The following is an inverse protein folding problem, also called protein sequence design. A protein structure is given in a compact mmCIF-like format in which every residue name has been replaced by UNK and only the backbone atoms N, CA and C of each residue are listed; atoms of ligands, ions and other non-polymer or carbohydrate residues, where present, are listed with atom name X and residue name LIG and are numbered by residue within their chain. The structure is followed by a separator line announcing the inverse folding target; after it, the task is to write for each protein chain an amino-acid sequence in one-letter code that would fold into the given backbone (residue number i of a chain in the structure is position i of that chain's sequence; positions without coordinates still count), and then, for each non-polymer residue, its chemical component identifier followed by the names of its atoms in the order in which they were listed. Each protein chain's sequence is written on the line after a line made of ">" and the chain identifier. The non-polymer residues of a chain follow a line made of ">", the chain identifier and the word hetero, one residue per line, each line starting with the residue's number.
data_IF_624271771282
#
_entry.id   IF_624271771282
#
_cell.length_a   1.000
_cell.length_b   1.000
_cell.length_c   1.000
_cell.angle_alpha   90.00
_cell.angle_beta   90.00
_cell.angle_gamma   90.00
#
_symmetry.space_group_name_H-M   'P 1'
#
loop_
_entity.id
_entity.type
_entity.pdbx_description
1 polymer ?
#
# COMPACT_ATOMS: atom_id res chain seq x y z
N UNK A 1 -0.61 -15.08 -3.40
CA UNK A 1 0.78 -15.35 -2.62
C UNK A 1 0.34 -16.82 -2.03
N UNK A 2 -0.74 -17.07 -1.11
CA UNK A 2 -1.54 -18.23 -0.17
C UNK A 2 -1.96 -19.12 -0.94
N UNK A 3 -1.91 -19.40 -2.37
CA UNK A 3 -2.48 -20.32 -2.81
C UNK A 3 -0.58 -21.63 -3.36
N UNK A 4 -0.17 -20.81 -3.06
CA UNK A 4 1.14 -22.00 -2.92
C UNK A 4 1.98 -21.52 -1.53
N UNK A 5 1.52 -22.18 -0.66
CA UNK A 5 2.36 -21.69 0.79
C UNK A 5 3.66 -22.64 0.50
N UNK A 6 3.85 -23.71 -0.01
CA UNK A 6 5.16 -24.19 0.09
C UNK A 6 6.24 -23.93 -0.38
N UNK A 7 5.72 -22.73 -1.75
CA UNK A 7 7.24 -21.96 -2.13
C UNK A 7 7.00 -20.56 -1.14
N UNK A 8 6.05 -20.74 -0.71
CA UNK A 8 6.60 -19.23 0.36
C UNK A 8 7.23 -19.44 1.27
N UNK A 9 7.46 -20.68 2.15
CA UNK A 9 7.78 -21.35 3.92
C UNK A 9 9.07 -21.41 2.83
N UNK A 10 9.35 -22.25 1.94
CA UNK A 10 10.40 -22.26 1.01
C UNK A 10 11.19 -20.79 1.28
N UNK A 11 10.59 -20.05 0.32
CA UNK A 11 11.51 -18.66 0.20
C UNK A 11 12.23 -17.77 1.56
N UNK A 12 10.90 -17.84 2.42
CA UNK A 12 11.14 -17.58 3.53
C UNK A 12 12.35 -18.13 4.39
N UNK A 13 12.39 -19.05 4.56
CA UNK A 13 13.41 -20.11 5.41
C UNK A 13 14.79 -19.93 4.51
N UNK A 14 14.88 -20.37 3.36
CA UNK A 14 16.02 -20.25 2.68
C UNK A 14 16.91 -18.37 2.82
N UNK A 15 16.01 -17.52 2.21
CA UNK A 15 16.25 -16.12 2.25
C UNK A 15 17.13 -16.00 3.86
N UNK A 16 16.11 -16.65 4.86
CA UNK A 16 16.38 -15.80 6.09
C UNK A 16 17.97 -16.94 6.49
N UNK A 17 18.06 -17.69 6.17
CA UNK A 17 19.57 -18.88 5.67
C UNK A 17 20.90 -17.98 5.21
N UNK A 18 20.39 -17.09 3.99
CA UNK A 18 21.16 -16.43 3.26
C UNK A 18 21.79 -15.26 4.20
N UNK A 19 20.83 -14.97 4.67
CA UNK A 19 20.75 -13.39 5.22
C UNK A 19 21.66 -13.34 6.93
N UNK A 20 21.25 -14.17 7.49
CA UNK A 20 21.88 -14.50 8.63
C UNK A 20 23.80 -15.01 8.31
N UNK A 21 23.65 -16.03 7.31
CA UNK A 21 25.20 -15.60 7.41
C UNK A 21 25.94 -14.51 6.81
N UNK A 22 25.27 -13.47 5.91
CA UNK A 22 26.02 -12.21 6.14
C UNK A 22 25.89 -10.84 6.76
N UNK A 23 24.74 -11.67 8.00
CA UNK A 23 24.62 -10.26 9.03
C UNK A 23 23.29 -9.10 8.86
N UNK A 24 22.90 -9.28 7.52
CA UNK A 24 21.69 -8.49 7.09
C UNK A 24 20.55 -9.20 7.29
N UNK A 25 19.67 -8.21 7.86
CA UNK A 25 18.05 -8.18 8.72
C UNK A 25 17.49 -8.34 7.61
N UNK A 26 16.54 -9.53 6.98
CA UNK A 26 15.72 -9.74 6.66
C UNK A 26 14.17 -9.73 7.25
N UNK A 27 13.46 -9.09 6.84
CA UNK A 27 11.82 -8.40 6.57
C UNK A 27 11.04 -9.30 5.50
N UNK A 28 10.14 -10.00 6.18
CA UNK A 28 9.03 -10.37 5.94
C UNK A 28 7.59 -9.30 5.06
N UNK A 29 7.39 -9.60 4.18
CA UNK A 29 5.81 -8.99 4.61
C UNK A 29 4.47 -9.54 3.38
N UNK A 30 3.42 -9.76 3.77
CA UNK A 30 2.52 -10.48 2.78
C UNK A 30 1.37 -9.49 2.38
N UNK A 31 1.36 -9.57 1.36
CA UNK A 31 -0.23 -8.40 0.60
C UNK A 31 -0.96 -10.34 0.05
N UNK A 32 -2.16 -10.03 1.11
CA UNK A 32 -3.29 -10.89 0.42
C UNK A 32 -4.89 -10.72 0.72
N UNK A 33 -5.20 -11.52 -0.29
CA UNK A 33 -6.70 -11.82 -0.16
C UNK A 33 -7.15 -12.53 1.62
N UNK A 34 -6.15 -13.06 2.16
CA UNK A 34 -6.33 -13.50 3.54
C UNK A 34 -7.21 -15.03 3.70
N UNK A 35 -8.15 -15.66 2.94
CA UNK A 35 -8.88 -16.84 2.70
C UNK A 35 -7.61 -17.64 2.89
N UNK A 36 -6.99 -18.01 2.58
CA UNK A 36 -5.71 -19.02 2.96
C UNK A 36 -4.57 -19.31 4.50
N UNK A 37 -4.96 -17.77 4.81
CA UNK A 37 -3.81 -17.30 6.28
C UNK A 37 -4.33 -17.76 7.61
N UNK A 38 -3.70 -18.96 7.41
CA UNK A 38 -3.68 -19.95 8.84
C UNK A 38 -2.75 -19.23 10.00
N UNK A 39 -3.12 -20.10 11.12
CA UNK A 39 -2.57 -19.65 12.57
C UNK A 39 -1.45 -20.34 12.36
N UNK A 40 -1.17 -21.21 12.36
CA UNK A 40 0.27 -22.14 11.67
C UNK A 40 0.99 -21.36 10.88
N UNK A 41 0.50 -20.93 9.89
CA UNK A 41 1.40 -19.91 8.79
C UNK A 41 1.43 -18.73 9.61
N UNK A 42 0.88 -17.98 10.04
CA UNK A 42 1.26 -17.19 11.16
C UNK A 42 2.02 -16.96 11.90
N UNK A 43 2.58 -18.17 12.93
CA UNK A 43 3.31 -18.28 13.66
C UNK A 43 4.62 -18.87 13.18
N UNK A 44 4.35 -19.66 11.87
CA UNK A 44 5.74 -20.18 10.82
C UNK A 44 6.62 -19.18 10.57
N UNK A 45 5.91 -18.30 9.60
CA UNK A 45 6.71 -16.90 8.84
C UNK A 45 6.23 -15.94 9.80
N UNK A 46 6.91 -15.31 10.68
CA UNK A 46 7.45 -14.08 11.12
C UNK A 46 7.22 -12.88 9.98
N UNK A 47 6.30 -12.45 9.51
CA UNK A 47 5.64 -11.57 8.91
C UNK A 47 5.85 -10.28 9.85
N UNK A 48 6.72 -8.89 9.25
CA UNK A 48 6.79 -7.82 9.49
C UNK A 48 5.55 -7.00 9.34
N UNK A 49 4.56 -7.00 8.34
CA UNK A 49 3.36 -6.85 8.27
C UNK A 49 2.82 -7.79 7.01
N UNK A 50 1.29 -7.35 7.04
CA UNK A 50 0.37 -8.30 6.49
C UNK A 50 -0.48 -7.28 5.97
N UNK A 51 -0.71 -7.21 4.66
CA UNK A 51 -1.66 -6.48 4.26
C UNK A 51 -2.78 -6.71 3.77
N UNK A 52 -4.17 -6.33 4.58
CA UNK A 52 -5.10 -6.98 3.92
C UNK A 52 -6.14 -5.74 3.06
N UNK A 53 -6.94 -6.23 2.40
CA UNK A 53 -7.62 -5.08 1.47
C UNK A 53 -8.85 -5.00 1.67
N UNK A 54 -9.65 -3.38 2.38
CA UNK A 54 -10.87 -3.32 2.39
C UNK A 54 -11.60 -2.09 1.30
N UNK A 55 -12.63 -2.53 0.87
CA UNK A 55 -12.91 -1.76 -0.24
C UNK A 55 -14.25 -1.29 0.12
N UNK A 56 -14.73 -0.90 1.71
CA UNK A 56 -15.76 -0.49 1.67
C UNK A 56 -16.17 -0.84 3.40
N UNK A 57 -17.72 -0.65 4.19
CA UNK A 57 -18.53 -1.53 5.15
C UNK A 57 -18.70 -2.35 4.15
N UNK A 58 -18.87 -3.59 4.90
CA UNK A 58 -19.74 -4.68 4.59
C UNK A 58 -20.34 -5.29 3.42
N UNK A 59 -21.38 -4.60 3.18
CA UNK A 59 -22.51 -4.32 2.00
C UNK A 59 -21.51 -3.89 0.85
N UNK A 60 -20.74 -2.72 0.97
CA UNK A 60 -20.18 -2.39 0.01
C UNK A 60 -18.82 -3.04 -0.58
N UNK A 61 -17.93 -3.71 0.42
CA UNK A 61 -16.76 -4.51 0.32
C UNK A 61 -17.13 -6.03 -0.54
N UNK A 62 -18.15 -6.60 0.08
CA UNK A 62 -18.44 -7.76 -0.24
C UNK A 62 -19.37 -7.35 -2.02
N UNK A 63 -20.03 -6.69 -2.18
CA UNK A 63 -20.29 -6.24 -3.33
C UNK A 63 -19.04 -6.23 -4.33
N UNK A 64 -17.73 -5.06 -4.33
CA UNK A 64 -16.82 -4.70 -4.99
C UNK A 64 -16.29 -5.81 -4.77
N UNK A 65 -15.73 -6.51 -4.11
CA UNK A 65 -14.90 -7.91 -4.12
C UNK A 65 -15.50 -9.00 -4.16
N UNK A 66 -16.02 -9.51 -5.23
CA UNK A 66 -16.58 -10.47 -5.00
C UNK A 66 -15.81 -12.04 -4.31
N UNK A 67 -16.22 -12.69 -3.81
CA UNK A 67 -15.71 -14.14 -2.65
C UNK A 67 -16.64 -15.01 -2.62
N UNK A 68 -16.38 -16.20 -2.86
CA UNK A 68 -17.75 -17.04 -2.31
C UNK A 68 -17.97 -17.63 -0.76
N UNK A 69 -16.56 -17.35 -0.57
CA UNK A 69 -16.23 -17.85 1.04
C UNK A 69 -15.67 -17.09 1.94
N UNK A 70 -14.92 -15.54 1.27
CA UNK A 70 -14.00 -14.92 2.19
C UNK A 70 -14.71 -13.45 2.24
N UNK A 71 -15.78 -12.74 3.09
CA UNK A 71 -16.45 -12.16 2.47
C UNK A 71 -15.56 -10.47 4.23
N UNK A 72 -16.69 -9.71 4.35
CA UNK A 72 -16.19 -8.57 5.47
C UNK A 72 -15.75 -9.03 6.79
N UNK A 73 -16.80 -9.98 7.13
CA UNK A 73 -17.12 -10.76 8.40
C UNK A 73 -15.48 -11.81 8.90
N UNK A 74 -15.27 -12.12 7.82
CA UNK A 74 -13.95 -12.83 8.00
C UNK A 74 -12.79 -12.66 7.79
N UNK A 75 -12.19 -11.27 6.98
CA UNK A 75 -12.01 -10.84 6.79
C UNK A 75 -11.38 -9.69 8.31
N UNK A 76 -12.14 -9.58 9.08
CA UNK A 76 -12.39 -8.83 10.31
C UNK A 76 -11.96 -9.68 11.31
N UNK A 77 -12.70 -11.03 11.37
CA UNK A 77 -11.62 -12.36 11.94
C UNK A 77 -10.33 -12.27 11.73
N UNK A 78 -10.05 -12.39 10.19
CA UNK A 78 -8.35 -12.32 10.08
C UNK A 78 -7.57 -11.83 10.59
N UNK A 79 -8.06 -10.35 11.05
CA UNK A 79 -7.35 -8.99 11.56
C UNK A 79 -7.23 -9.93 13.17
N UNK A 80 -8.27 -10.04 14.25
CA UNK A 80 -8.19 -10.89 15.22
C UNK A 80 -7.51 -11.56 15.37
N UNK A 81 -7.21 -12.62 13.87
CA UNK A 81 -5.96 -13.85 14.42
C UNK A 81 -4.34 -13.54 13.81
N UNK A 82 -4.78 -12.52 13.34
CA UNK A 82 -3.09 -12.03 13.31
C UNK A 82 -2.76 -11.07 14.16
N UNK A 83 -3.48 -10.29 15.13
CA UNK A 83 -3.23 -9.59 16.10
C UNK A 83 -2.55 -10.70 17.17
N UNK A 84 -3.45 -12.17 17.53
CA UNK A 84 -3.38 -12.85 18.27
C UNK A 84 -1.94 -13.75 18.23
N UNK A 85 -2.45 -14.35 17.17
CA UNK A 85 -0.99 -15.14 17.03
C UNK A 85 -0.01 -14.83 16.11
N UNK A 86 -0.12 -13.06 15.97
CA UNK A 86 1.60 -13.03 15.41
C UNK A 86 1.87 -11.36 15.91
N UNK A 87 3.03 -11.29 15.99
CA UNK A 87 3.71 -9.37 16.21
C UNK A 87 3.69 -8.78 14.80
N UNK A 88 2.97 -9.37 13.43
CA UNK A 88 3.06 -8.65 12.24
C UNK A 88 2.22 -7.43 12.67
N UNK A 89 2.47 -6.11 12.04
CA UNK A 89 1.27 -4.93 11.64
C UNK A 89 0.58 -5.47 10.87
N UNK A 90 -0.67 -5.27 11.10
CA UNK A 90 -2.03 -4.61 10.37
C UNK A 90 -1.97 -3.89 8.77
N UNK A 91 -1.85 -3.90 8.15
CA UNK A 91 -1.67 -2.62 7.13
C UNK A 91 -2.74 -2.96 6.30
N UNK A 92 -3.99 -1.62 6.61
CA UNK A 92 -5.32 -1.97 6.31
C UNK A 92 -5.28 -1.00 4.68
N UNK A 93 -4.90 -1.49 3.35
CA UNK A 93 -5.05 -1.12 2.53
C UNK A 93 -6.62 -0.96 1.96
N UNK A 94 -6.84 0.52 1.70
CA UNK A 94 -8.40 0.63 0.80
C UNK A 94 -7.91 1.02 -0.42
N UNK A 95 -8.78 0.12 -1.84
CA UNK A 95 -8.84 0.67 -2.49
C UNK A 95 -10.65 1.91 -3.00
N UNK A 96 -10.08 3.26 -3.23
CA UNK A 96 -10.79 4.42 -2.80
C UNK A 96 -11.19 4.89 -4.45
N UNK A 97 -12.59 4.72 -4.43
CA UNK A 97 -13.73 4.91 -5.87
C UNK A 97 -14.80 5.69 -5.15
N UNK A 98 -15.32 6.22 -6.43
CA UNK A 98 -16.73 6.78 -6.44
C UNK A 98 -17.59 6.29 -5.41
N UNK A 99 -17.51 4.87 -5.04
CA UNK A 99 -18.86 3.75 -5.07
C UNK A 99 -18.48 3.97 -3.27
N UNK A 100 -17.61 4.00 -2.93
CA UNK A 100 -17.17 4.05 -1.70
C UNK A 100 -16.48 4.88 -0.93
N UNK A 101 -16.15 5.88 -1.48
CA UNK A 101 -15.08 6.83 -0.76
C UNK A 101 -15.79 8.04 0.55
N UNK A 102 -17.12 7.90 0.92
CA UNK A 102 -17.40 8.07 1.96
C UNK A 102 -17.94 7.38 3.35
N UNK A 103 -17.52 5.62 2.66
CA UNK A 103 -17.62 4.83 4.00
C UNK A 103 -16.12 4.94 4.59
N UNK A 104 -14.78 5.57 3.74
CA UNK A 104 -13.73 5.20 3.86
C UNK A 104 -13.17 5.59 5.54
N UNK A 105 -13.71 6.55 6.04
CA UNK A 105 -13.90 7.15 7.28
C UNK A 105 -14.00 6.43 8.36
N UNK A 106 -15.55 6.22 8.27
CA UNK A 106 -16.57 5.17 8.96
C UNK A 106 -15.95 3.70 9.04
N UNK A 107 -15.37 2.80 8.03
CA UNK A 107 -14.85 1.82 8.06
C UNK A 107 -13.12 2.00 8.62
N UNK A 108 -12.26 2.99 8.43
CA UNK A 108 -11.55 3.18 9.66
C UNK A 108 -11.74 3.37 11.27
N UNK A 109 -12.38 3.99 11.05
CA UNK A 109 -12.97 4.39 12.77
C UNK A 109 -13.55 2.55 13.25
N UNK A 110 -14.33 2.36 12.81
CA UNK A 110 -14.84 0.96 12.84
C UNK A 110 -13.87 -0.31 13.23
N UNK A 111 -12.72 -0.06 12.37
CA UNK A 111 -11.54 -1.07 12.50
C UNK A 111 -10.96 -0.54 13.69
N UNK A 112 -10.75 0.67 14.06
CA UNK A 112 -9.62 1.38 15.05
C UNK A 112 -10.26 1.33 17.03
N UNK A 113 -11.62 0.97 16.33
CA UNK A 113 -12.98 1.05 17.97
C UNK A 113 -12.46 -0.31 18.25
N UNK A 114 -12.26 -1.07 17.87
CA UNK A 114 -12.33 -3.00 17.63
C UNK A 114 -11.28 -3.28 18.03
N UNK A 115 -10.22 -2.87 17.15
CA UNK A 115 -8.79 -3.60 17.96
C UNK A 115 -7.96 -2.44 17.97
N UNK A 116 -7.58 -1.21 18.29
CA UNK A 116 -6.73 -0.48 18.22
C UNK A 116 -6.29 0.35 17.08
N UNK A 117 -4.59 1.02 17.41
CA UNK A 117 -4.57 1.85 16.67
C UNK A 117 -2.77 1.20 16.75
N UNK A 118 -2.57 0.78 17.74
CA UNK A 118 -0.96 -0.10 17.81
C UNK A 118 -0.05 -0.50 16.80
N UNK A 119 -1.20 -1.62 16.20
CA UNK A 119 -0.22 -2.27 15.05
C UNK A 119 -1.19 -2.26 13.83
N UNK A 120 -1.92 -1.36 13.45
CA UNK A 120 -2.97 -1.15 12.64
C UNK A 120 -2.26 -0.21 11.52
N UNK A 121 -1.92 0.08 10.28
CA UNK A 121 -1.59 1.06 9.76
C UNK A 121 -2.62 1.31 8.34
N UNK A 122 -2.55 2.79 7.93
CA UNK A 122 -3.40 2.59 6.51
C UNK A 122 -2.59 3.13 5.64
N UNK A 123 -3.20 1.96 4.58
CA UNK A 123 -2.92 2.23 3.45
C UNK A 123 -3.51 2.78 2.33
N UNK A 124 -4.12 4.10 2.00
CA UNK A 124 -5.21 4.58 1.02
C UNK A 124 -4.66 4.37 -0.29
N UNK A 125 -5.26 3.64 -1.27
CA UNK A 125 -4.95 4.21 -2.42
C UNK A 125 -6.19 4.52 -3.31
N UNK A 126 -5.41 5.07 -4.30
CA UNK A 126 -7.08 5.47 -5.40
C UNK A 126 -7.24 4.55 -6.13
N UNK A 127 -8.22 3.83 -6.52
CA UNK A 127 -8.82 2.56 -7.45
C UNK A 127 -8.22 3.42 -8.87
N UNK A 128 -7.66 2.85 -9.85
CA UNK A 128 -7.29 2.81 -10.84
C UNK A 128 -7.93 1.96 -12.28
N UNK A 129 -8.38 2.26 -13.32
CA UNK A 129 -9.21 1.73 -14.20
C UNK A 129 -8.08 1.47 -15.27
N UNK A 130 -8.29 -0.13 -15.44
CA UNK A 130 -7.30 -0.47 -15.95
C UNK A 130 -7.78 -1.05 -17.32
N UNK A 131 -8.90 -1.46 -17.25
CA UNK A 131 -9.83 -1.85 -18.53
C UNK A 131 -11.34 -0.52 -18.03
N UNK A 132 -11.99 -0.33 -19.76
CA UNK A 132 -12.99 0.28 -19.46
C UNK A 132 -14.53 -0.41 -18.72
N UNK A 133 -14.96 -0.89 -19.07
CA UNK A 133 -15.42 -2.65 -18.25
C UNK A 133 -15.54 -2.55 -16.66
N UNK A 134 -14.43 -1.95 -16.10
CA UNK A 134 -14.15 -1.79 -14.49
C UNK A 134 -15.24 -1.33 -14.21
N UNK A 135 -16.06 -2.20 -13.33
CA UNK A 135 -17.44 -1.94 -12.22
C UNK A 135 -17.44 -1.00 -11.21
N UNK A 136 -16.23 0.15 -11.18
CA UNK A 136 -16.07 1.14 -10.56
C UNK A 136 -15.95 2.58 -11.00
N UNK A 137 -16.54 3.50 -10.66
CA UNK A 137 -15.51 5.13 -10.90
C UNK A 137 -14.55 5.71 -10.55
N UNK A 138 -13.50 5.85 -11.31
CA UNK A 138 -12.15 6.35 -10.62
C UNK A 138 -12.69 8.04 -9.99
N UNK A 139 -12.11 8.09 -8.98
CA UNK A 139 -11.83 9.31 -8.06
C UNK A 139 -11.27 10.05 -9.19
N UNK A 140 -11.36 11.40 -9.21
CA UNK A 140 -10.27 12.42 -9.75
C UNK A 140 -9.17 12.35 -8.75
N UNK A 141 -8.21 13.36 -9.52
CA UNK A 141 -7.03 13.08 -8.53
C UNK A 141 -7.07 14.33 -6.63
N UNK A 142 -8.20 15.38 -7.34
CA UNK A 142 -8.27 16.07 -6.39
C UNK A 142 -9.55 15.33 -5.16
N UNK A 143 -10.41 14.99 -5.49
CA UNK A 143 -11.46 14.11 -4.75
C UNK A 143 -10.62 12.94 -4.11
N UNK A 144 -9.90 12.17 -4.57
CA UNK A 144 -8.84 11.17 -3.83
C UNK A 144 -7.86 12.68 -2.68
N UNK A 145 -7.56 13.45 -2.87
CA UNK A 145 -7.11 14.30 -1.91
C UNK A 145 -7.97 14.62 -1.62
N UNK A 146 -8.96 14.80 -1.50
CA UNK A 146 -9.97 15.62 0.08
C UNK A 146 -9.81 14.03 1.07
N UNK A 147 -10.27 12.87 -0.01
CA UNK A 147 -10.50 11.77 0.82
C UNK A 147 -9.28 11.30 1.91
N UNK A 148 -7.77 11.41 1.34
CA UNK A 148 -6.47 11.00 1.74
C UNK A 148 -6.06 12.48 3.09
N UNK A 149 -6.96 13.50 2.77
CA UNK A 149 -6.92 14.47 3.99
C UNK A 149 -7.45 14.13 5.18
N UNK A 150 -9.27 13.94 4.90
CA UNK A 150 -9.57 13.29 6.18
C UNK A 150 -9.10 12.20 6.67
N UNK A 151 -8.53 11.12 5.89
CA UNK A 151 -7.78 10.09 6.59
C UNK A 151 -7.03 9.91 7.35
N UNK A 152 -5.95 11.25 7.15
CA UNK A 152 -4.80 11.97 8.12
C UNK A 152 -5.21 12.26 9.17
N UNK A 153 -6.66 13.38 9.27
CA UNK A 153 -6.73 13.68 10.21
C UNK A 153 -7.36 12.80 11.22
N UNK A 154 -8.41 12.03 11.04
CA UNK A 154 -8.82 10.52 11.59
C UNK A 154 -7.68 10.04 11.92
N UNK A 155 -6.46 10.03 11.17
CA UNK A 155 -5.19 9.01 11.85
C UNK A 155 -4.26 9.95 12.90
N UNK A 156 -4.47 11.15 12.79
CA UNK A 156 -3.67 12.04 14.20
C UNK A 156 -4.55 12.53 14.98
N UNK A 157 -5.79 12.12 14.64
CA UNK A 157 -7.20 11.97 16.41
C UNK A 157 -6.54 10.92 17.18
N UNK A 158 -6.21 9.96 16.11
CA UNK A 158 -5.96 8.26 16.77
C UNK A 158 -4.72 8.17 17.55
N UNK A 159 -3.55 8.67 17.00
CA UNK A 159 -2.17 8.71 17.40
C UNK A 159 -1.90 10.30 18.77
N UNK A 160 -2.64 10.89 18.67
CA UNK A 160 -2.88 12.24 19.62
C UNK A 160 -1.95 13.46 19.33
N UNK A 161 -1.41 13.50 18.05
CA UNK A 161 -0.80 14.13 17.21
C UNK A 161 -0.54 14.29 15.98
N UNK A 162 -0.75 15.36 15.29
CA UNK A 162 -0.63 15.78 13.67
C UNK A 162 0.49 16.50 13.51
N UNK A 163 1.19 15.54 12.36
CA UNK A 163 2.31 15.59 12.06
C UNK A 163 2.51 16.27 10.71
N UNK A 164 3.07 16.66 10.17
CA UNK A 164 3.44 17.79 8.74
C UNK A 164 4.02 16.53 7.64
N UNK A 165 3.66 16.62 6.30
CA UNK A 165 4.64 15.46 5.76
C UNK A 165 5.85 15.83 5.62
N UNK A 166 6.99 14.79 5.60
CA UNK A 166 8.13 14.53 5.71
C UNK A 166 8.89 14.27 4.63
N UNK A 167 9.60 15.46 3.88
CA UNK A 167 10.35 15.08 2.44
C UNK A 167 10.82 14.33 2.16
N UNK A 168 10.44 13.63 1.06
CA UNK A 168 11.32 12.32 0.39
C UNK A 168 12.81 12.54 -0.04
N UNK A 169 13.44 11.32 0.33
CA UNK A 169 14.95 11.52 0.07
C UNK A 169 15.47 10.97 -1.30
N UNK A 170 14.21 9.93 -1.68
CA UNK A 170 14.67 9.39 -2.88
C UNK A 170 12.90 8.89 -3.26
N UNK A 171 13.09 8.75 -4.96
CA UNK A 171 11.98 8.41 -5.56
C UNK A 171 11.88 7.13 -5.15
N UNK A 172 11.01 6.36 -6.20
CA UNK A 172 10.39 5.17 -6.15
C UNK A 172 11.30 4.18 -6.22
N UNK A 173 11.32 2.79 -5.55
CA UNK A 173 12.74 1.69 -5.55
C UNK A 173 13.00 1.06 -6.48
N UNK A 174 11.37 1.16 -7.37
CA UNK A 174 11.29 0.63 -8.73
C UNK A 174 11.65 1.00 -9.39
N UNK A 175 11.37 1.97 -10.49
CA UNK A 175 11.98 3.29 -10.48
C UNK A 175 13.32 3.14 -10.95
N UNK A 176 13.85 3.42 -10.02
CA UNK A 176 15.11 4.05 -9.40
C UNK A 176 16.41 3.63 -8.77
N UNK A 177 15.49 2.61 -8.10
CA UNK A 177 16.87 2.13 -7.49
C UNK A 177 16.64 0.22 -6.74
N UNK A 178 16.81 -0.31 -5.63
CA UNK A 178 16.61 -1.56 -5.33
C UNK A 178 15.55 -2.22 -5.31
N UNK A 179 14.52 -2.19 -6.10
CA UNK A 179 13.20 -2.55 -5.74
C UNK A 179 12.77 -3.34 -7.48
N UNK A 180 12.64 -5.21 -6.65
CA UNK A 180 12.23 -5.53 -8.28
C UNK A 180 10.59 -7.11 -8.03
N UNK A 181 10.34 -6.97 -9.15
CA UNK A 181 8.75 -7.65 -8.75
C UNK A 181 8.82 -8.75 -9.39
N UNK A 182 9.56 -10.04 -9.31
CA UNK A 182 9.50 -11.61 -10.13
C UNK A 182 8.48 -11.77 -9.90
N UNK A 183 8.12 -12.06 -10.71
CA UNK A 183 7.43 -13.54 -11.43
C UNK A 183 7.36 -14.97 -11.48
N UNK A 184 6.75 -15.47 -11.09
CA UNK A 184 6.91 -17.07 -10.72
C UNK A 184 7.42 -17.90 -11.98
N UNK A 185 7.60 -17.40 -13.27
CA UNK A 185 9.02 -17.87 -14.12
C UNK A 185 9.88 -17.35 -13.92
N UNK A 186 10.15 -16.63 -12.69
CA UNK A 186 11.80 -16.00 -12.63
C UNK A 186 11.86 -14.53 -13.43
N UNK A 187 10.60 -14.37 -13.99
CA UNK A 187 10.93 -12.73 -15.00
C UNK A 187 10.93 -11.61 -13.78
N UNK A 188 11.76 -10.58 -13.88
CA UNK A 188 11.48 -9.49 -13.53
C UNK A 188 10.71 -8.35 -14.46
N UNK A 189 9.65 -7.87 -13.65
CA UNK A 189 9.12 -6.64 -13.96
C UNK A 189 9.60 -5.62 -12.91
N UNK A 190 9.36 -4.28 -13.65
CA UNK A 190 9.59 -3.10 -12.90
C UNK A 190 9.23 -2.84 -12.02
N UNK A 191 7.57 -2.93 -11.59
CA UNK A 191 6.43 -2.43 -10.95
C UNK A 191 5.79 -3.37 -10.96
N UNK A 192 4.62 -3.94 -10.33
CA UNK A 192 3.50 -4.92 -10.51
C UNK A 192 2.47 -4.56 -10.90
N UNK A 193 2.82 -2.41 -10.93
CA UNK A 193 1.87 -1.65 -11.67
C UNK A 193 2.40 -1.71 -13.40
N UNK A 194 3.09 -1.99 -13.85
CA UNK A 194 3.69 -1.72 -15.22
C UNK A 194 3.36 -2.62 -16.22
N UNK A 195 2.91 -2.53 -17.40
CA UNK A 195 2.54 -2.14 -18.25
C UNK A 195 3.36 -3.40 -19.45
N UNK A 196 4.47 -2.49 -19.04
CA UNK A 196 5.63 -3.03 -19.91
C UNK A 196 5.91 -4.47 -20.10
N UNK A 197 6.09 -4.73 -21.51
CA UNK A 197 6.37 -6.22 -22.25
C UNK A 197 7.53 -6.26 -22.35
N UNK A 198 8.65 -6.24 -21.82
CA UNK A 198 10.32 -6.21 -22.14
C UNK A 198 10.51 -6.87 -20.62
N UNK A 199 10.43 -8.67 -20.74
CA UNK A 199 10.29 -9.89 -19.65
C UNK A 199 12.51 -9.87 -19.82
N UNK A 200 12.71 -9.28 -18.76
CA UNK A 200 14.30 -10.48 -18.55
C UNK A 200 14.33 -11.36 -17.29
N UNK A 201 14.73 -12.25 -17.26
CA UNK A 201 14.76 -13.08 -16.14
C UNK A 201 16.02 -12.72 -15.18
N UNK A 202 15.41 -12.48 -13.95
CA UNK A 202 16.27 -11.58 -12.55
C UNK A 202 17.34 -12.23 -12.78
N UNK A 203 18.20 -13.17 -13.25
CA UNK A 203 19.76 -13.26 -13.51
C UNK A 203 20.24 -12.53 -14.51
N UNK A 204 19.97 -11.62 -15.39
CA UNK A 204 20.02 -11.35 -16.33
C UNK A 204 19.85 -9.76 -16.29
N UNK A 205 19.79 -9.46 -15.09
CA UNK A 205 19.10 -8.06 -14.91
C UNK A 205 20.20 -7.64 -13.72
N UNK A 206 20.52 -6.51 -14.66
CA UNK A 206 21.85 -5.76 -14.31
C UNK A 206 21.41 -5.14 -13.22
N UNK A 207 21.69 -5.29 -11.51
CA UNK A 207 21.52 -4.93 -10.76
C UNK A 207 22.27 -3.95 -10.53
N UNK A 208 23.26 -3.28 -10.70
CA UNK A 208 24.59 -2.22 -10.75
C UNK A 208 23.61 -0.88 -11.40
N UNK A 209 23.33 -1.36 -13.18
CA UNK A 209 22.60 -0.36 -13.52
C UNK A 209 21.45 0.47 -13.22
N UNK A 210 21.29 1.81 -12.58
CA UNK A 210 20.20 2.35 -12.06
C UNK A 210 19.84 3.27 -13.46
N UNK A 211 18.76 3.63 -13.59
CA UNK A 211 17.85 4.61 -13.53
C UNK A 211 18.47 6.04 -13.24
N UNK A 212 18.76 7.00 -14.00
CA UNK A 212 19.23 8.14 -13.49
C UNK A 212 17.87 8.83 -13.40
N UNK A 213 17.67 9.56 -11.61
CA UNK A 213 16.46 10.08 -11.81
C UNK A 213 16.27 11.76 -12.23
N UNK A 214 14.81 11.22 -12.57
CA UNK A 214 15.07 13.12 -13.83
C UNK A 214 13.10 13.78 -13.32
N UNK A 215 13.58 14.82 -12.95
CA UNK A 215 11.81 15.61 -12.51
C UNK A 215 11.22 16.04 -13.85
N UNK A 216 10.07 16.25 -13.64
CA UNK A 216 9.14 16.18 -15.15
C UNK A 216 9.51 18.00 -14.85
N UNK A 217 9.06 18.75 -16.10
CA UNK A 217 9.11 19.65 -16.36
C UNK A 217 8.34 20.62 -15.42
N UNK A 218 6.96 20.29 -15.10
CA UNK A 218 5.91 20.42 -14.59
C UNK A 218 6.09 20.81 -13.14
N UNK A 219 7.02 19.44 -12.99
CA UNK A 219 7.02 19.27 -11.81
C UNK A 219 8.27 20.35 -10.77
N UNK A 220 9.32 20.85 -11.49
CA UNK A 220 10.05 21.67 -11.53
C UNK A 220 10.13 23.21 -10.89
N UNK A 221 8.46 23.27 -10.61
CA UNK A 221 8.48 24.65 -10.76
C UNK A 221 7.25 24.41 -9.54
N UNK A 222 6.99 23.16 -8.91
CA UNK A 222 5.64 22.77 -7.84
C UNK A 222 6.50 22.70 -6.31
N UNK A 223 5.93 23.61 -5.73
CA UNK A 223 5.91 23.97 -4.55
C UNK A 223 6.08 22.49 -3.19
N UNK A 224 5.25 21.34 -3.79
CA UNK A 224 5.57 20.04 -3.18
C UNK A 224 6.52 19.33 -3.55
N UNK A 225 7.66 19.33 -4.58
CA UNK A 225 8.25 18.80 -5.48
C UNK A 225 9.17 18.18 -3.92
N UNK A 226 9.95 18.60 -3.06
CA UNK A 226 10.30 17.66 -2.13
C UNK A 226 9.54 16.37 -1.42
N UNK A 227 8.15 16.49 -1.52
CA UNK A 227 6.86 15.60 -0.60
C UNK A 227 7.08 15.02 -1.56
N UNK A 228 7.06 14.42 -2.96
CA UNK A 228 6.77 13.59 -3.66
C UNK A 228 7.57 13.43 -4.94
N UNK A 229 8.45 14.02 -5.11
CA UNK A 229 9.61 13.59 -6.19
C UNK A 229 8.88 13.44 -7.59
N UNK A 230 7.92 14.29 -8.23
CA UNK A 230 7.07 13.68 -8.64
C UNK A 230 6.21 12.82 -8.68
N UNK A 231 5.58 11.97 -7.81
CA UNK A 231 5.01 10.43 -7.44
C UNK A 231 5.28 9.08 -8.07
N UNK A 232 4.04 8.84 -8.84
CA UNK A 232 3.93 7.74 -9.40
C UNK A 232 4.15 7.57 -10.58
N UNK A 233 4.81 7.14 -11.55
CA UNK A 233 5.67 7.08 -13.35
C UNK A 233 4.73 6.36 -13.84
N UNK A 234 4.11 4.98 -13.23
CA UNK A 234 3.08 4.36 -13.72
C UNK A 234 1.42 5.17 -13.45
N UNK A 235 1.49 5.38 -12.60
CA UNK A 235 -0.29 6.41 -13.36
C UNK A 235 -0.01 7.60 -14.10
N UNK A 236 1.34 8.16 -13.96
CA UNK A 236 1.39 9.50 -14.63
C UNK A 236 1.32 8.86 -16.44
N UNK A 237 2.02 7.76 -16.51
CA UNK A 237 2.19 7.11 -17.57
C UNK A 237 0.50 6.83 -18.54
N UNK A 238 -0.17 6.02 -17.46
CA UNK A 238 -1.22 5.92 -17.65
C UNK A 238 -2.76 7.13 -17.98
N UNK A 239 -1.98 7.88 -17.40
CA UNK A 239 -2.32 9.62 -17.80
C UNK A 239 -3.76 9.46 -16.59
N UNK A 240 -3.76 8.47 -15.36
CA UNK A 240 -4.26 8.85 -14.86
C UNK A 240 -3.87 9.99 -13.35
N UNK A 241 -2.79 10.54 -13.37
CA UNK A 241 -2.44 11.50 -12.37
C UNK A 241 -1.53 11.18 -11.52
N UNK A 242 -0.75 11.59 -11.13
CA UNK A 242 0.45 11.21 -10.79
C UNK A 242 0.76 12.49 -8.98
N UNK A 243 -0.06 13.07 -9.19
CA UNK A 243 0.24 14.31 -7.58
C UNK A 243 -0.30 13.35 -6.62
N UNK A 244 0.73 13.94 -5.31
CA UNK A 244 -0.04 13.35 -4.17
C UNK A 244 -1.25 14.50 -3.81
N UNK A 245 -1.72 14.13 -2.70
CA UNK A 245 -2.89 14.74 -2.17
C UNK A 245 -2.19 15.60 -1.41
N UNK A 246 -1.16 16.20 -0.97
CA UNK A 246 -0.58 17.24 -0.37
C UNK A 246 -0.36 18.40 -1.52
N UNK A 247 -0.22 18.37 -3.18
CA UNK A 247 -0.11 18.89 -3.71
C UNK A 247 -1.88 20.12 -3.70
N UNK A 248 -3.00 19.50 -3.30
CA UNK A 248 -4.12 19.30 -2.99
C UNK A 248 -4.56 20.24 -1.51
N UNK A 249 -4.06 19.72 -0.48
CA UNK A 249 -4.20 19.67 0.52
C UNK A 249 -3.53 20.56 1.59
N UNK A 250 -2.17 21.00 0.77
CA UNK A 250 -1.08 21.84 1.49
C UNK A 250 -1.43 22.29 2.46
N UNK A 251 -2.61 23.48 2.12
CA UNK A 251 -2.66 24.55 3.12
C UNK A 251 -3.62 24.02 4.37
N UNK A 252 -4.50 22.88 4.02
CA UNK A 252 -5.49 23.15 5.54
C UNK A 252 -4.61 21.51 6.30
N UNK A 253 -3.45 20.96 5.35
CA UNK A 253 -2.24 20.05 6.27
C UNK A 253 -1.18 21.73 7.38
N UNK A 254 -1.62 22.52 6.67
CA UNK A 254 -0.46 23.49 8.04
C UNK A 254 -1.51 24.51 8.71
N UNK A 255 -2.71 24.39 8.12
CA UNK A 255 -3.96 25.03 9.21
C UNK A 255 -4.10 23.93 10.58
N UNK A 256 -4.20 22.69 10.08
CA UNK A 256 -4.37 21.37 10.82
C UNK A 256 -3.26 21.56 11.86
N UNK A 257 -1.91 21.83 11.36
CA UNK A 257 -0.97 21.13 12.42
C UNK A 257 -0.65 22.69 13.36
N UNK A 258 -1.00 23.75 12.78
CA UNK A 258 -1.12 25.32 13.67
C UNK A 258 -2.02 25.45 14.62
N UNK A 259 -3.07 24.30 14.24
CA UNK A 259 -4.22 24.45 15.40
C UNK A 259 -3.89 23.10 16.67
N UNK A 260 -2.80 22.19 16.26
CA UNK A 260 -2.59 21.26 17.11
C UNK A 260 -1.56 21.76 18.12
N UNK A 261 -0.46 22.51 17.52
CA UNK A 261 0.55 23.02 18.29
C UNK A 261 0.43 24.26 19.25
N UNK A 262 -0.94 25.18 18.57
CA UNK A 262 -1.19 26.02 19.73
C UNK A 262 -1.97 25.75 20.40
#
# INVERSE_FOLDING_TARGET
>A
PLLNIPVLVYLDENIKKITDKIGIVYKAFLTTNGSMLSKELLQKVKFSSIQLTFDGLEKTHDRLRVSDHFHFKEEIELIENIMNFSQAKVLLRTNICKENKDEIIALHKYIFEKFGNERIEINPNRTIKYHQDDSFEMLSVQEYAEVAYQIKLLWSEQKGKFELPVPRSTPCKFPYGNAYAISPEGYCTFCSGSMDQEKKYFFDVDIENKKMFSVRKECKKCNILPLCLGGCIIQYNLRAGACTYEKYELKNILISYIKHIS
#
